data_IF_729201668019
#
_entry.id   IF_729201668019
#
_cell.length_a   1.000
_cell.length_b   1.000
_cell.length_c   1.000
_cell.angle_alpha   90.00
_cell.angle_beta   90.00
_cell.angle_gamma   90.00
#
_symmetry.space_group_name_H-M   'P 1'
#
loop_
_entity.id
_entity.type
_entity.pdbx_description
1 polymer ?
#
# COMPACT_ATOMS: atom_id res chain seq x y z
N UNK A 1 3.45 -3.45 19.25
CA UNK A 1 3.93 -3.35 18.08
C UNK A 1 2.93 -3.51 16.71
N UNK A 2 2.37 -2.70 15.68
CA UNK A 2 1.70 -2.67 14.97
C UNK A 2 2.52 -2.76 13.56
N UNK A 3 1.03 -3.08 12.66
CA UNK A 3 1.19 -3.19 11.03
C UNK A 3 0.36 -2.78 10.28
N UNK A 4 1.42 -2.64 9.00
CA UNK A 4 0.39 -1.29 7.88
C UNK A 4 0.40 -2.27 6.78
N UNK A 5 -0.88 -3.25 6.66
CA UNK A 5 -1.09 -3.70 5.29
C UNK A 5 -1.78 -3.21 3.85
N UNK A 6 -1.04 -3.32 2.85
CA UNK A 6 -1.18 -2.69 1.96
C UNK A 6 -1.69 -3.32 0.93
N UNK A 7 -2.98 -3.00 0.07
CA UNK A 7 -3.60 -3.98 -0.83
C UNK A 7 -3.49 -2.98 -2.24
N UNK A 8 -3.31 -3.28 -3.47
CA UNK A 8 -3.67 -2.97 -4.87
C UNK A 8 -4.51 -3.27 -5.51
N UNK A 9 -5.82 -2.49 -5.70
CA UNK A 9 -6.90 -3.26 -6.00
C UNK A 9 -7.59 -2.38 -7.69
N UNK A 10 -8.52 -2.95 -8.27
CA UNK A 10 -8.97 -2.46 -9.74
C UNK A 10 -10.39 -2.23 -8.95
N UNK A 11 -11.24 -0.94 -9.51
CA UNK A 11 -12.76 -0.43 -9.08
C UNK A 11 -13.37 -1.40 -8.81
N UNK A 12 -12.97 -2.86 -9.20
CA UNK A 12 -14.21 -3.84 -8.76
C UNK A 12 -13.64 -4.97 -7.68
N UNK A 13 -12.73 -4.03 -6.94
CA UNK A 13 -12.17 -4.99 -5.62
C UNK A 13 -11.30 -6.49 -5.86
N UNK A 14 -10.60 -6.00 -7.41
CA UNK A 14 -9.60 -7.61 -7.81
C UNK A 14 -8.63 -6.75 -7.35
N UNK A 15 -8.00 -8.07 -7.20
CA UNK A 15 -5.97 -7.65 -7.21
C UNK A 15 -5.54 -7.31 -8.34
N UNK A 16 -4.76 -6.34 -8.45
CA UNK A 16 -4.11 -5.30 -9.57
C UNK A 16 -2.67 -5.84 -9.64
N UNK A 17 -2.15 -7.19 -10.06
CA UNK A 17 -0.76 -7.68 -9.08
C UNK A 17 0.59 -6.83 -10.39
N UNK A 18 -0.42 -6.81 -11.32
CA UNK A 18 0.52 -6.15 -12.56
C UNK A 18 0.01 -5.34 -13.34
N UNK A 19 0.66 -4.10 -14.38
CA UNK A 19 0.33 -4.26 -15.49
C UNK A 19 1.22 -4.45 -16.69
N UNK A 20 0.59 -4.85 -18.04
CA UNK A 20 1.58 -5.52 -19.06
C UNK A 20 2.39 -6.44 -18.53
N UNK A 21 2.11 -7.39 -17.26
CA UNK A 21 3.60 -8.17 -16.55
C UNK A 21 4.34 -7.54 -15.91
N UNK A 22 4.48 -5.72 -15.58
CA UNK A 22 5.12 -5.34 -14.76
C UNK A 22 4.21 -5.09 -12.92
N UNK A 23 5.16 -5.40 -12.34
CA UNK A 23 4.35 -5.74 -11.21
C UNK A 23 4.17 -4.42 -10.34
N UNK A 24 3.57 -3.84 -9.13
CA UNK A 24 3.43 -3.31 -8.52
C UNK A 24 4.55 -3.54 -7.54
N UNK A 25 5.05 -2.29 -7.06
CA UNK A 25 6.24 -1.72 -5.50
C UNK A 25 5.89 -1.05 -4.72
N UNK A 26 6.00 -1.83 -3.23
CA UNK A 26 5.48 -0.59 -2.86
C UNK A 26 6.75 -0.44 -1.51
N UNK A 27 6.47 1.02 -0.95
CA UNK A 27 7.68 1.57 0.13
C UNK A 27 6.98 1.66 1.48
N UNK A 28 7.68 1.69 2.34
CA UNK A 28 7.41 2.23 3.74
C UNK A 28 8.53 3.10 3.52
N UNK A 29 8.09 4.78 4.11
CA UNK A 29 8.90 5.30 4.41
C UNK A 29 8.74 5.96 5.80
N UNK A 30 9.94 6.85 6.79
CA UNK A 30 9.78 7.26 7.64
C UNK A 30 10.69 8.65 7.57
N UNK A 31 10.62 9.81 7.76
CA UNK A 31 11.26 11.08 8.01
C UNK A 31 12.05 11.16 6.49
N UNK A 32 11.63 10.63 5.18
CA UNK A 32 12.17 10.59 4.04
C UNK A 32 13.16 9.31 3.86
N UNK A 33 13.29 8.84 4.73
CA UNK A 33 14.08 7.67 4.23
C UNK A 33 13.16 6.50 4.16
N UNK A 34 13.16 5.25 3.17
CA UNK A 34 13.31 4.12 2.72
C UNK A 34 13.67 2.86 4.12
N UNK A 35 12.36 2.34 4.75
CA UNK A 35 12.44 1.74 5.35
C UNK A 35 12.44 0.18 5.25
N UNK A 36 11.54 0.09 4.25
CA UNK A 36 11.25 -1.18 3.44
C UNK A 36 11.19 -0.66 1.83
N UNK A 37 11.18 -2.05 1.06
CA UNK A 37 10.56 -1.93 -0.31
C UNK A 37 10.20 -3.24 -0.62
N UNK A 38 8.83 -3.54 -1.20
CA UNK A 38 8.10 -4.74 -1.39
C UNK A 38 7.45 -4.85 -3.34
N UNK A 39 8.05 -5.65 -3.44
CA UNK A 39 7.05 -6.10 -4.63
C UNK A 39 5.61 -6.61 -4.08
N UNK A 40 4.13 -6.42 -4.46
CA UNK A 40 2.93 -7.02 -4.37
C UNK A 40 3.16 -8.87 -4.57
N UNK A 41 2.15 -8.96 -3.75
CA UNK A 41 2.34 -10.73 -3.78
C UNK A 41 1.69 -10.91 -5.35
N UNK A 42 1.89 -12.23 -5.73
CA UNK A 42 1.82 -12.37 -7.47
C UNK A 42 0.24 -12.74 -7.48
N UNK A 43 -0.68 -13.33 -6.21
CA UNK A 43 -2.28 -13.43 -6.25
C UNK A 43 -2.88 -12.54 -5.54
N UNK A 44 -2.44 -11.59 -4.46
CA UNK A 44 -2.89 -11.15 -3.66
C UNK A 44 -2.90 -9.28 -4.04
N UNK A 45 -2.05 -9.59 -4.76
CA UNK A 45 -1.53 -7.88 -4.67
C UNK A 45 -1.16 -6.62 -3.62
N UNK A 46 -0.76 -7.35 -2.61
CA UNK A 46 -0.45 -7.17 -1.04
C UNK A 46 0.45 -6.67 -0.58
N UNK A 47 0.95 -6.71 0.50
CA UNK A 47 2.20 -6.34 1.10
C UNK A 47 1.91 -6.11 2.39
N UNK A 48 2.94 -6.63 3.48
CA UNK A 48 2.71 -6.21 4.84
C UNK A 48 3.67 -6.10 5.24
N UNK A 49 3.75 -4.76 6.23
CA UNK A 49 4.84 -4.24 7.32
C UNK A 49 4.17 -4.59 8.17
N UNK A 50 5.73 -5.55 8.90
CA UNK A 50 5.13 -5.98 10.37
C UNK A 50 5.76 -5.56 11.52
N UNK A 51 5.52 -4.99 12.56
CA UNK A 51 6.54 -4.69 13.97
C UNK A 51 6.72 -3.16 14.19
N UNK A 52 5.94 -2.29 13.72
CA UNK A 52 6.42 -1.44 13.21
C UNK A 52 6.16 -0.28 14.90
N UNK A 53 7.18 0.12 15.01
CA UNK A 53 6.87 0.99 16.20
C UNK A 53 6.06 2.23 15.89
N UNK A 54 5.44 3.20 17.27
CA UNK A 54 4.50 4.37 17.21
C UNK A 54 5.60 5.28 16.74
N UNK A 55 4.65 5.84 15.68
CA UNK A 55 5.32 6.87 14.64
C UNK A 55 4.32 7.40 13.48
N UNK A 56 4.94 8.16 12.82
CA UNK A 56 4.53 8.24 11.25
C UNK A 56 5.54 8.17 10.33
N UNK A 57 4.72 7.39 9.27
CA UNK A 57 4.93 6.57 8.27
C UNK A 57 4.29 7.35 6.71
N UNK A 58 4.99 7.13 5.83
CA UNK A 58 4.50 7.60 4.50
C UNK A 58 4.67 6.16 3.77
N UNK A 59 3.64 5.28 3.05
CA UNK A 59 3.46 4.32 2.12
C UNK A 59 3.39 4.87 0.91
N UNK A 60 4.51 4.25 0.20
CA UNK A 60 4.20 4.94 -1.97
C UNK A 60 3.69 3.67 -2.29
N UNK A 61 2.87 3.33 -3.41
CA UNK A 61 2.75 2.46 -4.36
C UNK A 61 3.03 3.26 -5.71
N UNK A 62 4.23 2.36 -6.07
CA UNK A 62 4.75 2.84 -7.25
C UNK A 62 4.58 1.83 -8.74
N UNK A 63 4.19 2.54 -9.80
CA UNK A 63 3.89 1.49 -11.15
C UNK A 63 4.64 2.64 -12.24
N UNK A 64 5.31 2.51 -13.18
CA UNK A 64 5.89 3.13 -14.41
C UNK A 64 4.56 3.54 -15.24
N UNK A 65 3.71 2.40 -15.64
CA UNK A 65 2.17 2.51 -16.53
C UNK A 65 1.19 3.07 -15.97
N UNK A 66 0.74 3.38 -14.75
CA UNK A 66 -0.45 3.89 -14.42
C UNK A 66 -0.06 5.65 -13.96
N UNK A 67 -0.69 6.24 -14.16
CA UNK A 67 -0.87 7.58 -13.33
C UNK A 67 -1.71 8.05 -12.18
N UNK A 68 -1.15 8.59 -11.27
CA UNK A 68 0.48 9.29 -11.19
C UNK A 68 1.21 7.77 -10.83
N UNK A 69 2.21 7.91 -11.39
CA UNK A 69 3.45 6.87 -11.40
C UNK A 69 3.59 6.41 -10.39
N UNK A 70 3.17 7.30 -8.99
CA UNK A 70 3.34 7.01 -7.67
C UNK A 70 2.56 7.54 -6.47
N UNK A 71 2.09 7.27 -5.65
CA UNK A 71 0.85 7.28 -5.09
C UNK A 71 1.09 7.39 -3.42
N UNK A 72 1.22 8.62 -2.75
CA UNK A 72 1.31 8.32 -1.22
C UNK A 72 0.19 7.99 -0.09
N UNK A 73 0.08 7.81 0.56
CA UNK A 73 -0.36 8.18 1.91
C UNK A 73 0.31 7.87 3.37
N UNK A 74 0.34 8.90 3.84
CA UNK A 74 0.48 9.26 5.11
C UNK A 74 -0.44 8.50 6.08
N UNK A 75 0.40 7.91 7.07
CA UNK A 75 0.18 6.69 8.27
C UNK A 75 0.79 7.35 9.66
N UNK A 76 -0.58 7.66 10.19
CA UNK A 76 0.46 7.49 11.68
C UNK A 76 -0.14 6.19 12.77
N UNK A 77 1.17 5.79 13.24
CA UNK A 77 0.64 4.94 14.33
C UNK A 77 0.65 5.37 15.54
N UNK A 78 -0.27 5.93 16.12
CA UNK A 78 -0.88 6.06 17.69
C UNK A 78 -0.60 4.85 19.15
N UNK A 79 -1.13 3.53 18.63
CA UNK A 79 -1.50 2.96 19.44
C UNK A 79 -0.98 1.56 18.52
N UNK A 80 -0.20 0.52 19.87
CA UNK A 80 0.12 -0.64 19.49
C UNK A 80 -0.87 -1.67 19.26
N UNK A 81 -0.81 -2.87 18.51
CA UNK A 81 -1.50 -3.84 18.50
C UNK A 81 -2.90 -3.27 17.44
N UNK A 82 -2.37 -2.69 16.94
CA UNK A 82 -3.08 -2.87 15.56
C UNK A 82 -2.57 -2.92 14.21
N UNK A 83 -3.81 -3.24 12.89
CA UNK A 83 -3.57 -3.35 11.73
C UNK A 83 -3.79 -2.36 11.03
N UNK A 84 -3.33 -1.47 10.54
CA UNK A 84 -4.01 -0.01 9.77
C UNK A 84 -3.33 -0.52 8.12
N UNK A 85 -5.29 -1.14 7.79
CA UNK A 85 -5.22 -1.53 6.40
C UNK A 85 -5.16 -0.39 5.39
N UNK A 86 -4.20 -0.38 4.15
CA UNK A 86 -4.29 0.62 2.62
C UNK A 86 -4.41 -0.05 1.84
N UNK A 87 -5.96 0.80 0.95
CA UNK A 87 -6.23 0.14 -0.63
C UNK A 87 -6.16 1.10 -1.80
N UNK A 88 -4.91 0.99 -2.46
CA UNK A 88 -5.17 1.75 -3.07
C UNK A 88 -5.59 1.11 -4.63
N UNK A 89 -6.76 1.82 -5.03
CA UNK A 89 -7.78 1.56 -6.19
C UNK A 89 -7.45 2.40 -7.36
N UNK A 90 -7.30 1.51 -8.42
CA UNK A 90 -7.17 2.05 -9.62
C UNK A 90 -8.50 1.89 -11.04
N UNK A 91 -8.85 2.51 -11.37
CA UNK A 91 -8.94 2.06 -12.75
C UNK A 91 -8.59 1.71 -13.39
N UNK A 92 -8.58 0.09 -13.91
CA UNK A 92 -7.51 -0.53 -14.54
C UNK A 92 -7.41 -0.37 -15.94
N UNK A 93 -8.35 -0.14 -16.93
CA UNK A 93 -8.17 0.17 -18.15
C UNK A 93 -7.57 1.71 -18.44
N UNK A 94 -7.91 2.31 -18.00
CA UNK A 94 -7.51 3.72 -17.85
C UNK A 94 -5.77 4.08 -16.94
N UNK A 95 -5.78 3.22 -16.30
CA UNK A 95 -4.15 2.96 -15.40
C UNK A 95 -4.32 4.38 -14.76
N UNK A 96 -5.60 4.74 -14.10
CA UNK A 96 -5.28 5.43 -13.41
C UNK A 96 -5.84 5.38 -11.70
N UNK A 97 -4.99 6.05 -10.81
CA UNK A 97 -5.61 6.02 -9.60
C UNK A 97 -7.05 6.71 -9.29
N UNK A 98 -8.12 5.73 -8.37
CA UNK A 98 -8.99 6.47 -8.37
C UNK A 98 -9.27 6.87 -6.89
N UNK A 99 -8.66 6.23 -5.66
CA UNK A 99 -8.59 6.60 -4.18
C UNK A 99 -8.14 5.72 -3.74
N UNK A 100 -7.65 6.44 -2.37
CA UNK A 100 -6.65 5.58 -1.75
C UNK A 100 -7.74 5.30 -0.01
N UNK A 101 -7.91 3.85 0.35
CA UNK A 101 -8.49 3.57 1.20
C UNK A 101 -8.12 2.98 2.73
N UNK A 102 -8.45 3.56 3.44
CA UNK A 102 -7.56 3.52 4.86
C UNK A 102 -8.65 2.48 5.92
N UNK A 103 -8.70 1.88 6.62
CA UNK A 103 -9.27 1.35 7.71
C UNK A 103 -8.08 0.78 8.81
N UNK A 104 -8.50 0.78 10.28
CA UNK A 104 -7.53 0.18 11.12
C UNK A 104 -8.45 -0.80 11.97
N UNK A 105 -7.84 -2.10 12.69
CA UNK A 105 -8.36 -3.15 12.89
C UNK A 105 -7.52 -3.62 14.30
N UNK A 106 -7.91 -4.09 15.02
CA UNK A 106 -7.25 -5.13 15.83
C UNK A 106 -6.35 -6.11 15.52
N UNK A 107 -4.73 -6.36 15.81
CA UNK A 107 -3.99 -7.55 15.60
C UNK A 107 -4.67 -8.37 16.64
N UNK A 108 -4.78 -9.78 15.62
CA UNK A 108 -5.54 -10.80 16.44
C UNK A 108 -4.80 -11.60 16.81
#
# INVERSE_FOLDING_TARGET
MSDIFVMVRNQNNIAMTSVDGIAFVTLLTQEGRVLAEETVDLFEADVNFDDLPLGKYTVVVRHEQVEPRSASCDVTITNEDKVIMLTFVYLELERVLLRIQTSTEERL
#
